data_IF_242032784294
#
_entry.id   IF_242032784294
#
_cell.length_a   1.000
_cell.length_b   1.000
_cell.length_c   1.000
_cell.angle_alpha   90.00
_cell.angle_beta   90.00
_cell.angle_gamma   90.00
#
_symmetry.space_group_name_H-M   'P 1'
#
loop_
_entity.id
_entity.type
_entity.pdbx_description
1 polymer ?
#
# COMPACT_ATOMS: atom_id res chain seq x y z
N UNK A 1 -8.42 -12.81 17.42
CA UNK A 1 -7.35 -13.99 15.97
C UNK A 1 -7.83 -15.65 17.07
N UNK A 2 -7.98 -16.26 16.36
CA UNK A 2 -7.73 -18.07 17.01
C UNK A 2 -7.10 -18.26 15.78
N UNK A 3 -6.20 -18.56 16.27
CA UNK A 3 -5.59 -20.05 15.07
C UNK A 3 -5.48 -21.63 16.01
N UNK A 4 -6.46 -22.32 14.98
CA UNK A 4 -6.83 -24.06 15.42
C UNK A 4 -5.57 -24.46 14.59
N UNK A 5 -4.64 -24.90 15.33
CA UNK A 5 -3.40 -25.49 14.69
C UNK A 5 -3.39 -26.88 14.11
N UNK A 6 -4.72 -27.55 15.20
CA UNK A 6 -4.89 -28.92 15.06
C UNK A 6 -5.94 -29.46 14.11
N UNK A 7 -7.40 -28.49 14.21
CA UNK A 7 -8.34 -28.77 12.99
C UNK A 7 -8.43 -27.81 11.68
N UNK A 8 -7.19 -26.94 11.55
CA UNK A 8 -6.51 -25.65 10.49
C UNK A 8 -7.94 -24.64 10.45
N UNK A 9 -6.86 -23.35 10.31
CA UNK A 9 -7.80 -22.65 9.67
C UNK A 9 -7.74 -21.25 11.13
N UNK A 10 -7.81 -19.82 11.02
CA UNK A 10 -7.60 -19.03 11.10
C UNK A 10 -9.24 -18.39 11.37
N UNK A 11 -9.63 -17.79 12.59
CA UNK A 11 -10.47 -17.09 12.76
C UNK A 11 -9.98 -15.98 13.18
N UNK A 12 -10.71 -14.49 12.59
CA UNK A 12 -10.55 -12.82 12.77
C UNK A 12 -11.72 -12.46 13.01
N UNK A 13 -11.39 -10.94 13.37
CA UNK A 13 -12.74 -10.11 13.73
C UNK A 13 -12.21 -9.32 12.88
N UNK A 14 -13.06 -8.53 12.73
CA UNK A 14 -13.22 -7.18 11.01
C UNK A 14 -13.36 -6.68 12.23
N UNK A 15 -11.98 -5.65 12.11
CA UNK A 15 -12.69 -4.08 12.96
C UNK A 15 -14.02 -3.28 12.51
N UNK A 16 -14.19 -2.58 13.97
CA UNK A 16 -15.65 -2.24 13.77
C UNK A 16 -15.61 -1.25 12.00
N UNK A 17 -14.37 -0.33 11.74
CA UNK A 17 -14.30 0.69 11.23
C UNK A 17 -14.45 0.31 10.05
N UNK A 18 -13.92 -0.89 9.58
CA UNK A 18 -13.62 -1.53 8.41
C UNK A 18 -15.31 -2.14 7.36
N UNK A 19 -15.47 -1.53 6.23
CA UNK A 19 -16.67 -2.07 5.94
C UNK A 19 -16.22 -3.12 4.63
N UNK A 20 -17.17 -4.27 5.03
CA UNK A 20 -16.94 -5.49 3.86
C UNK A 20 -18.00 -6.49 3.70
N UNK A 21 -17.89 -7.30 2.66
CA UNK A 21 -18.83 -7.79 2.47
C UNK A 21 -18.15 -9.33 2.40
N UNK A 22 -18.53 -10.67 2.58
CA UNK A 22 -18.40 -11.68 2.34
C UNK A 22 -18.77 -12.22 0.78
N UNK A 23 -18.55 -11.96 -0.30
CA UNK A 23 -19.18 -11.85 -2.05
C UNK A 23 -18.52 -13.77 -1.84
N UNK A 24 -19.92 -14.72 -2.67
CA UNK A 24 -19.07 -15.98 -3.38
C UNK A 24 -17.78 -16.85 -2.34
N UNK A 25 -18.20 -17.03 -0.81
CA UNK A 25 -16.93 -17.11 0.78
C UNK A 25 -15.36 -16.17 0.15
N UNK A 26 -15.62 -14.81 -0.40
CA UNK A 26 -14.62 -14.10 -0.42
C UNK A 26 -14.72 -12.89 0.05
N UNK A 27 -13.33 -12.55 0.68
CA UNK A 27 -13.52 -11.16 1.58
C UNK A 27 -13.30 -9.90 0.74
N UNK A 28 -14.25 -8.91 0.53
CA UNK A 28 -14.34 -7.57 -0.32
C UNK A 28 -14.29 -6.76 0.83
N UNK A 29 -13.25 -6.08 0.74
CA UNK A 29 -13.19 -4.85 1.73
C UNK A 29 -13.65 -3.35 0.71
N UNK A 30 -14.61 -2.77 1.13
CA UNK A 30 -15.39 -1.74 0.73
C UNK A 30 -15.14 -0.55 0.83
N UNK A 31 -14.82 1.06 0.44
CA UNK A 31 -14.47 1.73 0.25
C UNK A 31 -15.71 3.10 -0.55
N UNK A 32 -15.97 4.23 -0.37
CA UNK A 32 -16.28 5.05 -1.22
C UNK A 32 -15.91 4.81 -2.36
N UNK A 33 -16.54 4.44 -3.87
CA UNK A 33 -15.71 4.24 -4.80
C UNK A 33 -15.09 3.44 -4.98
N UNK A 34 -14.60 2.45 -4.51
CA UNK A 34 -13.56 0.90 -4.40
C UNK A 34 -14.22 -0.23 -4.14
N UNK A 35 -14.04 -1.12 -4.03
CA UNK A 35 -14.07 -2.27 -3.83
C UNK A 35 -12.58 -3.10 -3.85
N UNK A 36 -12.63 -3.93 -2.70
CA UNK A 36 -10.95 -4.70 -3.50
C UNK A 36 -10.68 -6.11 -2.38
N UNK A 37 -10.26 -6.98 -3.35
CA UNK A 37 -9.63 -7.95 -2.06
C UNK A 37 -8.42 -7.98 -1.80
N UNK A 38 -8.20 -8.52 -0.73
CA UNK A 38 -6.67 -8.76 -0.17
C UNK A 38 -5.91 -9.89 -0.75
N UNK A 39 -4.99 -9.36 -0.88
CA UNK A 39 -3.76 -10.62 -1.28
C UNK A 39 -3.01 -10.71 -0.42
N UNK A 40 -2.60 -9.81 0.37
CA UNK A 40 -1.48 -10.05 1.52
C UNK A 40 -1.78 -9.08 2.54
N UNK A 41 -1.10 -9.09 4.02
CA UNK A 41 -0.99 -7.93 4.81
C UNK A 41 0.31 -8.33 5.83
N UNK A 42 0.30 -7.40 6.62
CA UNK A 42 1.65 -7.31 7.77
C UNK A 42 1.14 -7.75 8.86
N UNK A 43 1.68 -8.67 9.67
CA UNK A 43 0.67 -8.49 11.09
C UNK A 43 1.59 -7.78 12.37
N UNK A 44 0.82 -7.66 13.65
CA UNK A 44 1.27 -6.58 14.48
C UNK A 44 1.17 -7.48 15.76
N UNK A 45 1.80 -7.82 16.87
CA UNK A 45 1.15 -7.96 17.95
C UNK A 45 0.59 -6.46 18.61
N UNK A 46 -0.96 -7.33 19.02
CA UNK A 46 -1.92 -6.78 19.30
C UNK A 46 -1.76 -5.45 20.79
N UNK A 47 -0.71 -5.92 21.85
CA UNK A 47 -0.82 -4.79 22.68
C UNK A 47 0.55 -3.89 22.65
N UNK A 48 1.55 -4.42 21.84
CA UNK A 48 3.01 -3.75 21.77
C UNK A 48 3.04 -2.62 20.35
N UNK A 49 2.18 -3.23 19.26
CA UNK A 49 1.85 -2.81 18.14
C UNK A 49 3.47 -2.87 17.21
N UNK A 50 4.18 -3.71 17.70
CA UNK A 50 5.49 -3.95 17.32
C UNK A 50 4.84 -5.00 15.57
N UNK A 51 5.71 -5.16 15.24
CA UNK A 51 5.63 -5.80 13.70
C UNK A 51 6.13 -7.21 14.16
N UNK A 52 5.59 -8.49 14.10
CA UNK A 52 5.63 -9.90 14.05
C UNK A 52 6.97 -10.07 12.73
N UNK A 53 8.02 -11.11 13.43
CA UNK A 53 8.96 -11.09 12.84
C UNK A 53 8.63 -11.92 11.20
N UNK A 54 9.07 -10.96 10.51
CA UNK A 54 8.79 -12.24 9.35
C UNK A 54 7.39 -12.21 8.76
N UNK A 55 6.57 -11.39 8.54
CA UNK A 55 5.16 -11.42 8.65
C UNK A 55 5.06 -10.01 7.43
N UNK A 56 5.87 -9.41 6.90
CA UNK A 56 6.27 -8.65 5.43
C UNK A 56 5.13 -9.14 4.30
N UNK A 57 4.31 -8.51 3.92
CA UNK A 57 3.39 -9.38 2.86
C UNK A 57 3.39 -10.95 2.89
N UNK A 58 2.87 -11.33 3.82
CA UNK A 58 2.21 -12.92 3.87
C UNK A 58 0.92 -12.53 3.30
N UNK A 59 0.77 -13.99 2.50
CA UNK A 59 -0.90 -14.20 2.03
C UNK A 59 -1.81 -14.56 3.32
N UNK A 60 -2.79 -13.71 2.62
CA UNK A 60 -3.96 -13.64 3.49
C UNK A 60 -4.58 -14.95 2.87
N UNK A 61 -5.29 -15.70 3.83
CA UNK A 61 -6.47 -16.32 3.66
C UNK A 61 -7.87 -15.80 3.48
N UNK A 62 -7.87 -14.99 2.25
CA UNK A 62 -9.40 -14.62 2.15
C UNK A 62 -10.75 -15.34 1.46
N UNK A 63 -10.43 -16.39 0.92
CA UNK A 63 -11.25 -17.61 0.10
C UNK A 63 -11.50 -18.82 0.91
N UNK A 64 -12.86 -18.83 0.29
CA UNK A 64 -13.98 -20.41 1.10
C UNK A 64 -13.47 -19.67 2.39
N UNK A 65 -14.50 -18.65 2.65
CA UNK A 65 -14.34 -18.17 4.16
C UNK A 65 -15.76 -18.07 4.81
N UNK A 66 -16.15 -18.62 5.85
CA UNK A 66 -16.65 -18.66 6.86
C UNK A 66 -17.42 -17.58 7.90
N UNK A 67 -18.29 -16.51 7.65
CA UNK A 67 -18.81 -15.87 8.61
C UNK A 67 -19.66 -16.36 9.67
N UNK A 68 -19.26 -16.89 10.45
CA UNK A 68 -19.77 -17.30 11.93
C UNK A 68 -20.65 -16.68 12.51
N UNK A 69 -20.51 -14.97 12.75
CA UNK A 69 -21.02 -14.41 13.12
C UNK A 69 -20.83 -12.80 12.92
N UNK A 70 -21.51 -12.26 12.60
CA UNK A 70 -21.12 -10.49 12.55
C UNK A 70 -19.82 -10.35 12.44
N UNK A 71 -19.06 -9.77 11.62
CA UNK A 71 -17.49 -9.64 12.22
C UNK A 71 -16.91 -10.92 12.19
N UNK A 72 -16.94 -11.46 12.48
CA UNK A 72 -16.53 -13.07 13.11
C UNK A 72 -16.20 -13.58 11.98
N UNK A 73 -15.11 -13.79 11.36
CA UNK A 73 -14.98 -14.64 10.20
C UNK A 73 -13.89 -15.90 9.88
N UNK A 74 -14.64 -17.37 9.76
CA UNK A 74 -13.19 -18.51 9.89
C UNK A 74 -12.33 -18.32 8.10
N UNK A 75 -11.58 -18.85 8.50
CA UNK A 75 -10.93 -19.04 7.16
C UNK A 75 -10.17 -20.43 7.33
N UNK A 76 -10.61 -21.43 6.75
CA UNK A 76 -10.62 -23.13 7.31
C UNK A 76 -9.66 -23.46 6.69
N UNK A 77 -8.71 -22.57 5.93
CA UNK A 77 -7.73 -23.21 4.78
C UNK A 77 -6.55 -22.44 4.91
N UNK A 78 -6.61 -21.47 5.88
CA UNK A 78 -5.56 -20.35 6.03
C UNK A 78 -4.60 -20.77 7.48
N UNK A 79 -3.32 -21.10 7.07
CA UNK A 79 -2.33 -21.46 8.22
C UNK A 79 -1.61 -20.90 8.08
N UNK A 80 -0.64 -19.88 8.76
CA UNK A 80 0.70 -19.27 9.37
C UNK A 80 0.70 -19.35 10.71
N UNK A 81 1.54 -20.22 11.17
CA UNK A 81 2.16 -20.67 12.64
C UNK A 81 2.55 -19.53 13.51
N UNK A 82 3.17 -18.08 12.72
CA UNK A 82 3.24 -16.84 12.87
C UNK A 82 2.01 -15.87 13.77
N UNK A 83 0.67 -16.01 13.44
CA UNK A 83 0.16 -16.00 13.53
C UNK A 83 -0.57 -16.77 14.82
N UNK A 84 -0.11 -15.67 16.19
CA UNK A 84 -1.24 -16.57 16.91
C UNK A 84 -2.57 -15.52 17.40
N UNK A 85 -3.08 -16.17 18.56
CA UNK A 85 -4.41 -15.48 19.40
C UNK A 85 -3.69 -13.96 19.91
N UNK A 86 -4.59 -12.74 19.71
CA UNK A 86 -3.95 -11.20 19.98
C UNK A 86 -2.96 -11.08 18.57
N UNK A 87 -2.95 -11.56 17.64
CA UNK A 87 -2.36 -10.71 16.59
C UNK A 87 -3.22 -10.00 16.01
N UNK A 88 -2.62 -9.01 15.46
CA UNK A 88 -3.65 -8.24 14.53
C UNK A 88 -3.27 -7.94 13.21
N UNK A 89 -3.64 -8.50 12.07
CA UNK A 89 -2.92 -8.39 11.01
C UNK A 89 -4.09 -7.21 9.80
N UNK A 90 -2.92 -6.28 9.50
CA UNK A 90 -3.57 -5.20 8.55
C UNK A 90 -3.18 -5.70 7.23
N UNK A 91 -4.51 -5.90 6.51
CA UNK A 91 -4.62 -6.88 4.88
C UNK A 91 -4.58 -5.35 4.10
N UNK A 92 -3.78 -5.88 3.21
CA UNK A 92 -3.79 -4.98 1.37
C UNK A 92 -3.87 -5.63 0.32
N UNK A 93 -4.46 -4.76 -0.42
CA UNK A 93 -4.46 -5.09 -2.06
C UNK A 93 -3.34 -5.07 -2.98
N UNK A 94 -2.91 -5.52 -3.73
CA UNK A 94 -2.10 -5.30 -4.78
C UNK A 94 -2.48 -3.52 -5.90
N UNK A 95 -3.73 -3.62 -5.62
CA UNK A 95 -4.53 -2.14 -6.24
C UNK A 95 -4.26 -1.20 -5.52
N UNK A 96 -4.09 -0.04 -6.24
CA UNK A 96 -3.81 0.99 -5.42
C UNK A 96 -4.68 1.95 -5.92
N UNK A 97 -6.07 2.33 -5.93
CA UNK A 97 -7.23 2.94 -6.58
C UNK A 97 -6.79 4.48 -6.42
N UNK A 98 -6.61 4.78 -5.56
CA UNK A 98 -6.45 6.26 -5.29
C UNK A 98 -5.13 6.65 -4.01
N UNK A 99 -4.03 7.51 -4.75
CA UNK A 99 -3.07 8.02 -3.67
C UNK A 99 -4.04 9.41 -2.52
N UNK A 100 -3.20 10.05 -1.69
CA UNK A 100 -3.59 10.88 -0.56
C UNK A 100 -3.89 12.32 -1.56
N UNK A 101 -2.51 12.17 -2.41
CA UNK A 101 -2.21 13.48 -2.61
C UNK A 101 -1.48 12.93 -4.60
N UNK A 102 -2.48 13.72 -5.54
CA UNK A 102 -1.47 13.22 -6.94
C UNK A 102 -1.17 14.19 -7.28
N UNK A 103 0.48 14.17 -7.75
CA UNK A 103 0.46 15.42 -9.05
C UNK A 103 1.48 14.65 -9.91
N UNK A 104 0.93 15.86 -11.20
CA UNK A 104 1.07 15.05 -12.45
C UNK A 104 1.40 16.27 -13.65
N UNK A 105 2.81 16.15 -14.21
CA UNK A 105 2.98 17.11 -14.54
C UNK A 105 3.56 18.11 -14.20
N UNK A 106 3.57 18.72 -12.92
CA UNK A 106 3.63 19.85 -12.32
C UNK A 106 4.89 19.94 -12.37
N UNK A 107 5.16 21.61 -11.93
CA UNK A 107 6.50 22.12 -11.80
C UNK A 107 6.61 23.02 -10.77
N UNK A 108 7.60 23.28 -9.64
CA UNK A 108 8.08 24.06 -8.93
C UNK A 108 6.62 24.00 -7.80
N UNK A 109 6.45 22.86 -7.42
CA UNK A 109 5.26 22.38 -6.53
C UNK A 109 5.63 22.38 -4.98
N UNK A 110 5.11 23.17 -3.91
CA UNK A 110 5.69 23.53 -2.42
C UNK A 110 4.01 22.79 -1.83
N UNK A 111 4.34 21.42 -1.15
CA UNK A 111 3.34 21.37 -0.15
C UNK A 111 3.67 21.42 1.50
N UNK A 112 3.02 22.25 2.02
CA UNK A 112 3.23 22.96 3.04
C UNK A 112 2.26 22.60 4.60
N UNK A 113 2.34 21.54 5.41
CA UNK A 113 2.29 20.94 6.59
C UNK A 113 1.08 20.62 6.38
N UNK A 114 0.99 19.95 5.17
CA UNK A 114 -0.27 18.46 4.61
C UNK A 114 0.03 16.90 5.63
N UNK A 115 -1.08 16.59 5.84
CA UNK A 115 -0.96 15.26 6.74
C UNK A 115 -1.98 14.63 6.16
N UNK A 116 -1.49 13.14 5.68
CA UNK A 116 -2.29 12.38 5.20
C UNK A 116 -2.15 10.90 6.10
N UNK A 117 -3.49 10.81 6.69
CA UNK A 117 -3.46 9.76 7.79
C UNK A 117 -4.03 8.33 6.96
N UNK A 118 -4.38 8.56 5.82
CA UNK A 118 -4.69 7.12 5.43
C UNK A 118 -5.09 7.11 3.69
N UNK A 119 -4.44 6.44 3.15
CA UNK A 119 -4.35 6.16 1.51
C UNK A 119 -4.96 4.85 1.50
N UNK A 120 -5.48 4.46 0.14
CA UNK A 120 -5.80 3.07 -0.53
C UNK A 120 -4.71 2.82 -1.58
N UNK A 121 -3.92 3.81 -1.69
CA UNK A 121 -2.47 3.76 -2.25
C UNK A 121 -1.43 4.68 -1.97
N UNK A 122 -0.86 5.26 -2.31
CA UNK A 122 0.55 6.32 -1.74
C UNK A 122 -0.30 7.31 -0.98
N UNK A 123 0.82 7.43 -0.41
CA UNK A 123 0.57 8.62 0.62
C UNK A 123 0.62 9.91 -0.41
N UNK A 124 1.82 10.38 -1.31
CA UNK A 124 1.46 11.15 -2.18
C UNK A 124 2.27 10.46 -3.37
N UNK A 125 1.68 10.29 -4.68
CA UNK A 125 1.99 10.11 -5.92
C UNK A 125 2.46 11.45 -6.74
N UNK A 126 3.75 11.29 -7.13
CA UNK A 126 4.16 12.33 -8.14
C UNK A 126 5.12 11.63 -9.20
N UNK A 127 4.66 12.08 -10.37
CA UNK A 127 4.46 11.74 -11.94
C UNK A 127 5.10 12.35 -12.77
N UNK A 128 6.16 12.45 -13.27
CA UNK A 128 6.70 13.31 -14.52
C UNK A 128 6.71 15.03 -14.01
N UNK A 129 6.82 15.24 -13.22
CA UNK A 129 6.79 16.48 -12.45
C UNK A 129 8.25 16.59 -12.00
N UNK A 130 8.68 18.14 -12.32
CA UNK A 130 9.47 18.70 -11.64
C UNK A 130 9.99 19.50 -10.53
N UNK A 131 10.79 19.73 -9.99
CA UNK A 131 10.95 20.43 -8.69
C UNK A 131 9.91 20.30 -7.58
N UNK A 132 10.08 19.56 -6.73
CA UNK A 132 9.04 19.53 -5.96
C UNK A 132 9.60 19.41 -4.12
N UNK A 133 8.59 20.27 -3.55
CA UNK A 133 9.01 20.38 -2.00
C UNK A 133 8.32 20.07 -1.07
N UNK A 134 8.62 19.17 -0.20
CA UNK A 134 7.91 18.49 1.05
C UNK A 134 8.08 19.14 1.92
N UNK A 135 7.37 20.38 2.46
CA UNK A 135 7.39 20.70 4.02
C UNK A 135 6.81 20.51 4.92
N UNK A 136 6.96 19.90 5.92
CA UNK A 136 6.30 19.45 6.79
C UNK A 136 4.97 18.16 6.13
N UNK A 137 5.47 17.95 5.17
CA UNK A 137 4.32 16.90 5.01
C UNK A 137 4.48 15.56 5.50
N UNK A 138 3.85 15.15 6.15
CA UNK A 138 3.46 13.95 6.59
C UNK A 138 2.69 12.69 6.27
N UNK A 139 2.94 11.58 6.45
CA UNK A 139 2.14 10.59 6.32
C UNK A 139 2.10 9.41 7.45
N UNK A 140 1.02 9.80 8.45
CA UNK A 140 1.36 9.20 10.05
C UNK A 140 -0.19 8.87 10.53
N UNK A 141 -0.51 8.45 11.51
CA UNK A 141 -1.41 8.14 12.65
C UNK A 141 -1.45 9.14 13.34
N UNK A 142 -3.47 9.28 13.27
CA UNK A 142 -4.12 10.83 14.14
C UNK A 142 -3.17 10.98 15.02
N UNK A 143 -2.69 9.97 15.70
CA UNK A 143 -1.83 9.99 17.38
C UNK A 143 -1.87 8.63 17.98
N UNK A 144 -1.71 8.55 19.14
CA UNK A 144 -1.95 7.45 20.20
C UNK A 144 -3.27 6.21 20.27
N UNK A 145 -4.04 7.45 20.05
CA UNK A 145 -5.33 6.91 20.06
C UNK A 145 -5.83 6.12 18.76
N UNK A 146 -5.11 6.82 18.00
CA UNK A 146 -5.57 5.94 16.16
C UNK A 146 -5.93 4.51 16.21
N UNK A 147 -7.18 3.48 16.61
CA UNK A 147 -7.11 2.73 16.12
C UNK A 147 -6.36 1.60 14.94
N UNK A 148 -5.66 2.30 14.06
CA UNK A 148 -5.50 1.90 12.92
C UNK A 148 -4.17 1.37 13.20
N UNK A 149 -2.86 0.15 12.45
CA UNK A 149 -1.91 -0.13 12.59
C UNK A 149 -1.00 0.39 11.44
N UNK A 150 -1.81 0.61 10.30
CA UNK A 150 -0.66 1.33 8.98
C UNK A 150 -2.08 3.05 8.39
N UNK A 151 -1.07 3.55 7.54
CA UNK A 151 -1.16 4.98 7.29
C UNK A 151 -1.95 4.35 5.24
N UNK A 152 -0.91 3.91 4.66
CA UNK A 152 -0.89 3.87 3.34
C UNK A 152 -0.82 2.62 3.18
N UNK A 153 -1.50 1.72 2.38
CA UNK A 153 -1.43 0.23 1.61
C UNK A 153 -0.07 0.24 0.64
N UNK A 154 0.76 1.81 0.05
CA UNK A 154 1.63 1.60 -0.25
C UNK A 154 2.46 2.46 0.03
N UNK A 155 3.70 3.20 -0.63
CA UNK A 155 4.55 4.41 -0.02
C UNK A 155 3.96 5.35 0.52
N UNK A 156 4.85 5.38 1.38
CA UNK A 156 4.03 7.57 1.86
C UNK A 156 4.74 8.31 0.76
N UNK A 157 5.64 8.17 0.26
CA UNK A 157 5.40 9.22 -1.05
C UNK A 157 6.38 8.53 -1.96
N UNK A 158 6.52 8.61 -3.04
CA UNK A 158 6.16 8.03 -4.70
C UNK A 158 6.59 8.91 -5.49
N UNK A 159 8.11 8.98 -5.90
CA UNK A 159 8.43 9.95 -7.49
C UNK A 159 8.92 9.10 -8.15
N UNK A 160 7.98 8.88 -9.07
CA UNK A 160 8.19 8.07 -10.89
C UNK A 160 8.63 8.86 -11.96
N UNK A 161 9.58 9.11 -12.90
CA UNK A 161 9.75 9.57 -13.53
C UNK A 161 10.21 11.39 -13.35
N UNK A 162 10.16 11.75 -12.35
CA UNK A 162 10.27 13.01 -11.84
C UNK A 162 11.41 13.70 -12.19
N UNK A 163 11.83 15.13 -12.35
CA UNK A 163 13.23 15.29 -12.44
C UNK A 163 13.66 17.01 -11.66
N UNK A 164 14.67 17.30 -11.84
CA UNK A 164 15.01 18.49 -10.62
C UNK A 164 15.13 18.22 -9.62
N UNK A 165 14.87 18.95 -8.55
CA UNK A 165 15.26 18.65 -6.70
C UNK A 165 14.18 18.37 -6.71
N UNK A 166 13.68 17.36 -5.66
CA UNK A 166 12.91 16.62 -4.67
C UNK A 166 13.04 17.15 -3.54
N UNK A 167 12.82 17.24 -2.40
CA UNK A 167 13.04 17.95 -1.29
C UNK A 167 12.24 17.54 -0.06
N UNK A 168 12.70 16.77 0.85
CA UNK A 168 11.61 16.36 1.84
C UNK A 168 12.09 17.01 3.28
N UNK A 169 11.79 18.02 4.24
CA UNK A 169 12.08 18.50 4.94
C UNK A 169 10.67 18.74 6.20
N UNK A 170 11.14 18.77 7.66
CA UNK A 170 9.91 18.46 8.08
C UNK A 170 9.00 17.55 8.73
N UNK A 171 9.15 16.59 7.62
CA UNK A 171 7.78 15.55 7.74
C UNK A 171 7.72 14.49 8.64
N UNK A 172 7.44 13.67 8.74
CA UNK A 172 7.25 12.01 9.24
C UNK A 172 6.49 11.66 8.55
N UNK A 173 6.81 10.09 8.37
CA UNK A 173 6.75 9.21 7.88
C UNK A 173 6.57 7.91 8.19
N UNK A 174 5.14 7.46 8.79
CA UNK A 174 5.36 6.23 9.68
C UNK A 174 4.33 5.39 9.54
N UNK A 175 3.99 4.00 9.57
CA UNK A 175 2.72 3.06 9.19
C UNK A 175 2.54 3.10 7.99
N UNK A 176 3.26 3.51 7.13
CA UNK A 176 3.31 2.57 5.60
C UNK A 176 3.42 1.12 5.16
N UNK A 177 2.65 0.08 4.45
CA UNK A 177 2.74 -0.39 4.34
C UNK A 177 3.88 -0.81 3.16
N UNK A 178 4.85 -0.15 2.80
CA UNK A 178 5.50 -0.02 1.69
C UNK A 178 7.26 1.46 1.75
N UNK A 179 7.69 1.68 0.93
CA UNK A 179 8.75 2.42 1.17
C UNK A 179 8.25 3.98 2.32
N UNK A 180 8.88 4.47 2.65
CA UNK A 180 8.95 6.18 3.14
C UNK A 180 9.19 6.97 2.33
N UNK A 181 10.39 7.18 0.93
CA UNK A 181 10.59 7.57 -0.20
C UNK A 181 10.82 6.38 -0.58
N UNK A 182 10.11 6.45 -1.95
CA UNK A 182 10.67 5.86 -3.73
C UNK A 182 10.95 6.90 -4.76
N UNK A 183 11.99 7.13 -4.75
CA UNK A 183 12.39 7.53 -6.22
C UNK A 183 12.86 7.19 -7.08
N UNK A 184 12.12 6.62 -8.26
CA UNK A 184 12.50 5.98 -9.34
C UNK A 184 12.05 7.01 -10.68
N UNK A 185 13.35 6.34 -11.82
CA UNK A 185 13.11 6.99 -13.05
C UNK A 185 12.08 5.55 -13.86
N UNK A 186 11.74 5.56 -15.10
CA UNK A 186 11.40 4.72 -16.00
C UNK A 186 12.51 4.12 -16.77
N UNK A 187 12.65 3.17 -17.19
CA UNK A 187 14.09 2.49 -17.91
C UNK A 187 13.15 1.64 -19.56
N UNK A 188 13.81 1.57 -20.40
CA UNK A 188 13.79 1.05 -21.78
C UNK A 188 14.52 -0.24 -21.91
N UNK A 189 13.93 -1.54 -21.89
CA UNK A 189 14.75 -2.61 -22.45
C UNK A 189 14.90 -2.62 -23.55
N UNK A 190 16.55 -1.87 -24.02
CA UNK A 190 16.86 -2.39 -25.63
C UNK A 190 16.60 -3.46 -26.45
N UNK A 191 15.77 -3.64 -27.14
CA UNK A 191 15.45 -4.93 -27.74
C UNK A 191 15.71 -4.76 -29.69
N UNK A 192 16.61 -3.85 -30.01
CA UNK A 192 17.07 -3.91 -31.41
C UNK A 192 17.89 -2.24 -31.85
N UNK A 193 19.05 -2.69 -32.24
CA UNK A 193 19.43 -1.35 -32.95
C UNK A 193 19.08 -1.20 -34.37
N UNK A 194 18.64 -0.47 -34.48
CA UNK A 194 18.37 -0.09 -36.04
C UNK A 194 19.66 0.11 -36.87
N UNK A 195 19.88 1.23 -36.07
CA UNK A 195 21.41 2.11 -36.64
C UNK A 195 22.19 2.50 -35.65
N UNK A 196 23.13 3.27 -35.92
CA UNK A 196 24.30 4.06 -35.11
C UNK A 196 23.37 5.38 -34.23
N UNK A 197 22.61 5.61 -34.52
CA UNK A 197 21.37 6.50 -34.25
C UNK A 197 19.85 6.44 -33.63
N UNK A 198 20.00 5.20 -33.88
CA UNK A 198 18.29 4.37 -33.80
C UNK A 198 18.47 3.34 -32.91
N UNK A 199 18.12 2.99 -31.76
CA UNK A 199 17.31 2.16 -31.03
C UNK A 199 15.74 1.86 -30.48
N UNK A 200 15.23 0.70 -30.97
CA UNK A 200 14.33 0.07 -30.47
C UNK A 200 14.22 -0.01 -28.88
N UNK A 201 13.24 0.72 -28.17
CA UNK A 201 13.01 0.28 -26.55
C UNK A 201 11.64 -0.21 -26.20
N UNK A 202 11.74 -1.22 -24.99
CA UNK A 202 10.27 -1.50 -24.88
C UNK A 202 10.49 -1.20 -23.26
N UNK A 203 9.15 -0.64 -23.07
CA UNK A 203 9.04 -0.30 -21.79
C UNK A 203 9.25 -1.35 -20.68
N UNK A 204 9.53 -1.65 -19.73
CA UNK A 204 9.60 -2.69 -18.83
C UNK A 204 8.54 -2.58 -17.87
N UNK A 205 7.65 -1.35 -17.18
CA UNK A 205 6.25 -1.05 -16.34
C UNK A 205 5.14 -1.21 -17.67
N UNK A 206 4.29 -1.75 -16.65
CA UNK A 206 2.81 -1.74 -17.75
C UNK A 206 2.07 -0.13 -17.70
N UNK A 207 2.97 0.85 -17.13
CA UNK A 207 2.28 1.96 -17.11
C UNK A 207 3.64 2.84 -17.88
N UNK A 208 2.90 3.11 -18.91
CA UNK A 208 4.06 4.23 -19.94
C UNK A 208 3.69 5.94 -19.04
N UNK A 209 5.12 5.84 -18.77
CA UNK A 209 5.43 7.11 -18.10
C UNK A 209 6.68 8.16 -18.87
N UNK A 210 6.30 8.34 -20.03
CA UNK A 210 7.03 9.32 -20.92
C UNK A 210 6.63 10.47 -21.67
N UNK A 211 6.61 11.81 -21.47
CA UNK A 211 6.62 12.76 -22.35
C UNK A 211 6.82 12.57 -23.43
N UNK A 212 6.00 13.34 -24.43
CA UNK A 212 6.71 13.07 -25.74
C UNK A 212 7.75 14.33 -25.82
N UNK A 213 8.53 14.34 -26.45
CA UNK A 213 9.64 15.40 -26.53
C UNK A 213 11.31 15.15 -25.51
N UNK A 214 10.54 13.98 -24.56
CA UNK A 214 11.98 13.48 -23.77
C UNK A 214 12.54 12.51 -24.43
N UNK A 215 13.73 12.50 -25.22
CA UNK A 215 15.02 11.69 -26.24
C UNK A 215 15.82 11.74 -25.46
#
# INVERSE_FOLDING_TARGET
MENDTVNGGITFEVAPWVHYEIRDSVFVAKGEGWELTPGSGIAFEGDTRHLVYNTSDIPVGVRGLIEVSPRLIKSPRWKDNRLVPGTVIAMRSWERPAPGVFLYHDVNTTLENIKVHYAEGMGLLAQMSENITLDGFSVCLKGADDPRYFTTQADATHFSACKGAIISKNGLYEGMMDDAINVHGTYLKVVRRVNDSTLVGRYMHRNRMVSNGEG
#
